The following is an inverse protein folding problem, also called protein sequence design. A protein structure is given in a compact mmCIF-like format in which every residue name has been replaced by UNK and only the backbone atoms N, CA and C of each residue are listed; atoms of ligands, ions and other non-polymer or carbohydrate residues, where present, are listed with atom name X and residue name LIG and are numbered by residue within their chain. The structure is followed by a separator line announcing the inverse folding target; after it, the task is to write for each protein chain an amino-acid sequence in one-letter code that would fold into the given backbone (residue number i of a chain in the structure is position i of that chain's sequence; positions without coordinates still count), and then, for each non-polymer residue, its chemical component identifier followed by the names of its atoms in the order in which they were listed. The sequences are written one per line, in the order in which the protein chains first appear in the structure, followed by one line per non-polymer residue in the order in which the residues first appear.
data_IF_678602520632
#
_entry.id   IF_678602520632
#
_cell.length_a   1.000
_cell.length_b   1.000
_cell.length_c   1.000
_cell.angle_alpha   90.00
_cell.angle_beta   90.00
_cell.angle_gamma   90.00
#
_symmetry.space_group_name_H-M   'P 1'
#
loop_
_entity.id
_entity.type
_entity.pdbx_description
1 polymer ?
#
# COMPACT_ATOMS: atom_id res chain seq x y z
N UNK A 1 22.41 12.99 6.94
CA UNK A 1 23.05 13.15 5.58
C UNK A 1 24.38 12.39 5.15
N UNK A 2 24.96 13.32 6.23
CA UNK A 2 26.63 12.83 5.66
C UNK A 2 27.19 11.60 5.18
N UNK A 3 26.62 10.68 5.18
CA UNK A 3 26.54 9.18 4.50
C UNK A 3 26.26 9.20 3.20
N UNK A 4 25.26 9.81 2.85
CA UNK A 4 24.79 10.04 1.50
C UNK A 4 25.89 11.16 0.81
N UNK A 5 26.03 12.06 1.14
CA UNK A 5 27.06 13.25 0.97
C UNK A 5 28.40 12.22 0.17
N UNK A 6 28.79 11.34 1.28
CA UNK A 6 30.00 11.08 1.15
C UNK A 6 30.13 10.25 0.10
N UNK A 7 28.63 8.80 -0.39
CA UNK A 7 28.73 8.37 -1.58
C UNK A 7 28.76 9.01 -2.99
N UNK A 8 29.11 10.39 -3.16
CA UNK A 8 28.58 11.01 -4.13
C UNK A 8 27.85 10.88 -5.25
N UNK A 9 26.06 10.89 -4.97
CA UNK A 9 25.49 9.69 -5.69
C UNK A 9 25.06 11.38 -6.96
N UNK A 10 25.31 10.11 -7.98
CA UNK A 10 24.65 11.33 -9.48
C UNK A 10 23.26 11.72 -9.31
N UNK A 11 22.29 10.86 -8.19
CA UNK A 11 20.97 11.02 -8.49
C UNK A 11 20.27 10.60 -6.45
N UNK A 12 19.66 11.23 -6.07
CA UNK A 12 18.74 11.11 -4.35
C UNK A 12 18.21 10.75 -5.15
N UNK A 13 16.95 9.75 -4.98
CA UNK A 13 15.63 9.87 -4.78
C UNK A 13 14.98 9.71 -3.41
N UNK A 14 14.01 10.80 -3.63
CA UNK A 14 13.71 11.09 -1.79
C UNK A 14 12.03 10.70 -2.24
N UNK A 15 11.80 10.62 -0.71
CA UNK A 15 10.39 9.94 -0.88
C UNK A 15 9.64 11.46 0.74
N UNK A 16 8.34 11.64 0.42
CA UNK A 16 7.38 12.48 1.06
C UNK A 16 6.59 11.81 1.94
N UNK A 17 6.50 10.07 1.47
CA UNK A 17 5.39 9.35 2.43
C UNK A 17 4.98 9.00 3.45
N UNK A 18 6.01 9.19 4.09
CA UNK A 18 6.33 9.43 5.32
C UNK A 18 5.94 10.63 6.52
N UNK A 19 6.10 11.13 7.13
CA UNK A 19 6.18 12.22 8.37
C UNK A 19 7.44 12.66 8.54
N UNK A 20 8.07 13.65 8.50
CA UNK A 20 9.17 14.42 8.81
C UNK A 20 10.27 13.96 7.48
N UNK A 21 10.49 13.37 6.69
CA UNK A 21 11.12 13.26 5.40
C UNK A 21 11.08 14.62 4.60
N UNK A 22 10.42 15.95 5.14
CA UNK A 22 10.74 17.30 4.52
C UNK A 22 11.89 17.71 5.06
N UNK A 23 12.78 17.09 5.91
CA UNK A 23 13.95 17.68 6.87
C UNK A 23 14.97 16.91 5.80
N UNK A 24 15.09 16.20 5.05
CA UNK A 24 15.59 15.00 4.23
C UNK A 24 15.84 15.85 3.44
N UNK A 25 14.96 16.13 2.64
CA UNK A 25 14.28 17.26 1.43
C UNK A 25 15.47 18.77 1.19
N UNK A 26 15.01 19.46 2.62
CA UNK A 26 15.70 20.54 2.76
C UNK A 26 17.57 20.36 3.15
N UNK A 27 17.58 19.32 3.58
CA UNK A 27 19.37 19.13 3.71
C UNK A 27 20.10 18.24 2.23
N UNK A 28 18.81 18.03 1.62
CA UNK A 28 19.42 17.52 0.27
C UNK A 28 19.96 19.30 -0.90
N UNK A 29 18.52 20.04 -0.44
CA UNK A 29 19.04 21.22 -0.86
C UNK A 29 19.92 22.25 -0.48
N UNK A 30 20.37 21.90 0.90
CA UNK A 30 21.49 22.78 1.30
C UNK A 30 23.02 22.37 0.75
N UNK A 31 23.00 21.12 0.65
CA UNK A 31 24.07 20.53 -0.12
C UNK A 31 24.21 20.58 -1.29
N UNK A 32 23.47 21.26 -1.87
CA UNK A 32 23.44 21.03 -3.64
C UNK A 32 23.41 19.30 -4.11
N UNK A 33 22.85 18.56 -3.14
CA UNK A 33 22.79 17.09 -3.63
C UNK A 33 21.78 17.16 -5.11
N UNK A 34 22.13 16.54 -5.91
CA UNK A 34 20.74 16.11 -7.19
C UNK A 34 19.94 15.21 -6.38
N UNK A 35 18.93 15.74 -6.65
CA UNK A 35 17.64 14.67 -6.33
C UNK A 35 16.26 14.88 -6.52
N UNK A 36 15.31 13.74 -6.87
CA UNK A 36 14.27 14.29 -7.54
C UNK A 36 12.68 13.23 -5.72
N UNK A 37 11.98 14.06 -6.15
CA UNK A 37 10.82 13.91 -4.72
C UNK A 37 9.78 12.62 -5.34
N UNK A 38 9.38 11.74 -5.18
CA UNK A 38 8.59 10.96 -5.87
C UNK A 38 7.78 10.68 -3.94
N UNK A 39 6.46 11.50 -4.76
CA UNK A 39 5.13 11.61 -3.21
C UNK A 39 3.76 11.16 -4.04
N UNK A 40 3.39 9.80 -4.28
CA UNK A 40 2.77 9.33 -4.73
C UNK A 40 1.77 8.96 -3.65
N UNK A 41 0.27 9.69 -3.81
CA UNK A 41 -1.16 9.84 -2.57
C UNK A 41 -1.80 8.56 -3.10
N UNK A 42 -2.08 8.50 -4.49
CA UNK A 42 -2.67 7.40 -4.85
C UNK A 42 -1.74 6.23 -5.49
N UNK A 43 -2.81 5.03 -5.75
CA UNK A 43 -1.63 3.73 -6.52
C UNK A 43 -1.30 4.30 -7.81
N UNK A 44 -2.27 4.82 -9.04
CA UNK A 44 -1.92 5.20 -10.34
C UNK A 44 -0.74 5.92 -9.98
N UNK A 45 -0.60 7.14 -9.37
CA UNK A 45 0.52 7.78 -9.21
C UNK A 45 1.82 7.62 -9.64
N UNK A 46 2.08 6.05 -8.81
CA UNK A 46 3.18 4.86 -9.16
C UNK A 46 3.41 5.42 -10.51
N UNK A 47 3.07 5.02 -11.31
CA UNK A 47 3.39 5.00 -12.66
C UNK A 47 3.84 6.09 -13.10
N UNK A 48 3.21 7.58 -12.48
CA UNK A 48 3.88 8.39 -13.04
C UNK A 48 5.09 8.57 -12.65
N UNK A 49 5.66 8.29 -11.18
CA UNK A 49 6.63 8.38 -10.79
C UNK A 49 8.04 7.28 -10.92
N UNK A 50 7.65 6.04 -11.55
CA UNK A 50 8.02 5.00 -12.78
C UNK A 50 8.61 6.01 -13.43
N UNK A 51 7.93 7.07 -14.28
CA UNK A 51 7.98 7.71 -15.71
C UNK A 51 9.40 8.44 -15.54
N UNK A 52 9.18 9.26 -13.83
CA UNK A 52 9.70 10.17 -13.57
C UNK A 52 11.10 9.59 -13.91
N UNK A 53 11.16 8.65 -12.46
CA UNK A 53 12.87 7.85 -12.00
C UNK A 53 13.23 7.67 -13.69
N UNK A 54 12.57 7.53 -14.82
CA UNK A 54 12.96 7.09 -15.95
C UNK A 54 13.61 8.00 -17.00
N UNK A 55 13.01 9.52 -16.85
CA UNK A 55 13.18 10.40 -17.44
C UNK A 55 14.91 10.82 -16.52
N UNK A 56 14.49 11.09 -15.45
CA UNK A 56 15.78 11.20 -14.49
C UNK A 56 17.29 10.35 -14.72
N UNK A 57 16.75 9.34 -15.21
CA UNK A 57 18.22 8.34 -15.54
C UNK A 57 18.66 7.93 -16.55
N UNK A 58 17.66 8.59 -17.78
CA UNK A 58 17.76 8.74 -18.79
C UNK A 58 17.44 6.91 -19.74
N UNK A 59 16.70 6.78 -18.74
CA UNK A 59 15.81 5.65 -19.00
C UNK A 59 14.29 5.41 -19.31
N UNK A 60 14.05 5.93 -20.56
CA UNK A 60 12.21 6.59 -20.92
C UNK A 60 11.79 5.59 -21.12
N UNK A 61 12.18 4.55 -22.58
CA UNK A 61 11.44 3.62 -22.99
C UNK A 61 11.28 1.90 -22.05
N UNK A 62 12.33 2.13 -21.06
CA UNK A 62 12.30 1.51 -20.36
C UNK A 62 11.16 1.19 -19.24
N UNK A 63 10.96 2.48 -18.64
CA UNK A 63 10.29 3.33 -17.83
C UNK A 63 9.00 3.47 -18.26
N UNK A 64 8.61 3.42 -19.79
CA UNK A 64 7.45 3.21 -20.01
C UNK A 64 6.90 1.71 -20.26
N UNK A 65 7.58 0.96 -20.33
CA UNK A 65 7.52 -0.52 -20.55
C UNK A 65 6.73 -0.60 -19.54
N UNK A 66 7.81 -0.45 -18.33
CA UNK A 66 7.28 -0.72 -17.01
C UNK A 66 5.65 -0.30 -16.30
N UNK A 67 5.93 1.24 -16.59
CA UNK A 67 4.40 1.97 -16.39
C UNK A 67 3.07 1.18 -16.60
N UNK A 68 3.03 1.42 -18.30
CA UNK A 68 2.50 0.40 -19.06
C UNK A 68 1.89 -0.65 -18.57
N UNK A 69 2.73 -1.57 -17.91
CA UNK A 69 2.42 -2.88 -17.59
C UNK A 69 1.94 -2.99 -15.83
N UNK A 70 2.03 -1.62 -15.24
CA UNK A 70 1.73 -1.67 -14.15
C UNK A 70 0.15 -1.41 -14.01
N UNK A 71 -0.06 -0.91 -15.22
CA UNK A 71 -1.08 -0.31 -15.22
C UNK A 71 -2.32 -1.20 -15.71
N UNK A 72 -2.03 -1.55 -16.65
CA UNK A 72 -2.55 -2.85 -17.62
C UNK A 72 -2.83 -4.13 -16.53
N UNK A 73 -2.35 -4.28 -15.48
CA UNK A 73 -1.90 -5.32 -14.52
C UNK A 73 -3.28 -4.33 -13.56
N UNK A 74 -3.01 -3.36 -13.19
CA UNK A 74 -4.50 -2.97 -12.11
C UNK A 74 -5.81 -2.85 -12.72
N UNK A 75 -6.19 -2.41 -14.18
CA UNK A 75 -6.96 -2.47 -14.91
C UNK A 75 -7.40 -4.19 -15.29
N UNK A 76 -6.64 -4.89 -15.17
CA UNK A 76 -7.13 -6.61 -15.38
C UNK A 76 -7.79 -7.08 -13.63
N UNK A 77 -7.00 -5.51 -12.70
CA UNK A 77 -7.64 -6.48 -11.62
C UNK A 77 -9.03 -5.75 -11.66
N UNK A 78 -9.25 -4.50 -11.89
CA UNK A 78 -10.75 -3.85 -11.45
C UNK A 78 -11.50 -4.37 -12.09
N UNK A 79 -11.13 -4.85 -13.22
CA UNK A 79 -12.36 -5.46 -14.25
C UNK A 79 -12.70 -7.05 -13.74
N UNK A 80 -12.30 -7.31 -13.26
CA UNK A 80 -12.55 -8.88 -12.40
C UNK A 80 -13.07 -8.42 -11.03
N UNK A 81 -12.85 -7.29 -10.38
CA UNK A 81 -13.61 -7.22 -8.83
C UNK A 81 -14.72 -6.19 -9.09
N UNK A 82 -15.14 -5.56 -10.37
CA UNK A 82 -16.31 -4.48 -10.72
C UNK A 82 -17.53 -4.94 -10.80
N UNK A 83 -17.97 -6.07 -10.79
CA UNK A 83 -18.85 -6.08 -10.32
C UNK A 83 -19.43 -6.78 -9.25
N UNK A 84 -18.54 -6.65 -8.18
CA UNK A 84 -18.82 -7.52 -7.08
C UNK A 84 -20.10 -6.56 -6.16
N UNK A 85 -20.83 -7.20 -6.00
CA UNK A 85 -22.54 -6.35 -5.34
C UNK A 85 -22.20 -6.27 -4.03
N UNK A 86 -21.44 -7.27 -3.20
CA UNK A 86 -21.31 -7.33 -1.87
C UNK A 86 -19.49 -7.17 -1.55
N UNK A 87 -19.59 -5.69 -0.68
CA UNK A 87 -17.62 -5.51 -1.00
C UNK A 87 -17.72 -5.48 0.48
N UNK A 88 -17.03 -6.41 1.21
CA UNK A 88 -15.88 -6.79 2.42
C UNK A 88 -16.17 -5.12 3.02
N UNK A 89 -16.08 -4.50 3.89
CA UNK A 89 -15.60 -3.66 4.67
C UNK A 89 -14.32 -4.06 5.37
N UNK A 90 -13.04 -3.37 4.79
CA UNK A 90 -11.60 -3.60 5.38
C UNK A 90 -11.20 -2.27 6.44
N UNK A 91 -10.35 -2.92 7.41
CA UNK A 91 -10.17 -1.94 8.70
C UNK A 91 -8.83 -2.16 8.38
N UNK A 92 -7.54 -0.95 7.87
CA UNK A 92 -6.41 -1.20 8.30
C UNK A 92 -5.28 -0.68 9.39
N UNK A 93 -4.61 -1.51 10.22
CA UNK A 93 -3.91 -0.60 10.90
C UNK A 93 -2.63 -0.82 10.74
N UNK A 94 -2.39 0.36 10.72
CA UNK A 94 -0.81 0.95 10.10
C UNK A 94 0.02 1.02 11.63
N UNK A 95 -0.43 1.05 13.01
CA UNK A 95 0.15 0.94 14.04
C UNK A 95 -0.86 0.93 15.29
N UNK A 96 -0.66 0.09 16.57
CA UNK A 96 -2.07 0.35 17.55
C UNK A 96 -2.07 1.07 18.06
N UNK A 97 -0.82 2.12 18.65
CA UNK A 97 -1.10 3.05 19.65
C UNK A 97 -0.02 4.15 19.96
N UNK A 98 -0.83 5.24 19.07
CA UNK A 98 -1.96 5.34 19.03
C UNK A 98 -2.65 4.40 17.78
N UNK A 99 -3.75 4.54 17.34
CA UNK A 99 -3.89 3.70 16.27
C UNK A 99 -4.04 4.82 14.98
N UNK A 100 -3.26 4.19 14.07
CA UNK A 100 -3.20 5.37 12.48
C UNK A 100 -3.79 3.89 11.63
N UNK A 101 -4.67 4.44 10.77
CA UNK A 101 -4.95 3.76 9.50
C UNK A 101 -5.35 4.63 8.63
N UNK A 102 -5.50 4.21 7.32
CA UNK A 102 -5.38 5.07 5.97
C UNK A 102 -6.83 5.36 6.01
N UNK A 103 -7.17 7.21 5.81
CA UNK A 103 -8.36 7.66 4.89
C UNK A 103 -8.29 7.95 3.47
N UNK A 104 -9.19 8.52 3.09
CA UNK A 104 -9.80 8.48 1.79
C UNK A 104 -8.82 8.89 0.50
N UNK A 105 -7.56 9.44 1.06
CA UNK A 105 -6.65 10.04 0.06
C UNK A 105 -4.99 9.20 0.30
N UNK A 106 -5.78 8.13 0.32
CA UNK A 106 -4.37 7.07 0.66
C UNK A 106 -4.33 5.93 -0.26
N UNK A 107 -3.36 5.35 -0.73
CA UNK A 107 -3.29 4.66 -1.32
C UNK A 107 -3.82 2.80 -1.41
N UNK A 108 -4.06 2.46 -0.14
CA UNK A 108 -4.56 1.72 0.68
C UNK A 108 -5.98 1.87 0.65
N UNK A 109 -6.65 3.07 0.32
CA UNK A 109 -8.29 3.05 -0.07
C UNK A 109 -8.49 2.64 -1.11
N UNK A 110 -7.50 2.77 -2.37
CA UNK A 110 -7.33 2.53 -3.51
C UNK A 110 -7.36 1.09 -4.02
N UNK A 111 -6.43 0.61 -3.25
CA UNK A 111 -5.98 -0.78 -2.94
C UNK A 111 -7.47 -1.29 -2.63
N UNK A 112 -8.12 -1.12 -1.60
CA UNK A 112 -9.39 -1.40 -1.34
C UNK A 112 -10.36 -1.57 -2.28
N UNK A 113 -10.71 -0.37 -3.22
CA UNK A 113 -11.63 -0.47 -3.83
C UNK A 113 -11.30 -0.85 -5.24
N UNK A 114 -9.99 -1.39 -5.66
CA UNK A 114 -9.27 -1.87 -6.84
C UNK A 114 -9.70 -3.34 -6.79
N UNK A 115 -9.47 -3.78 -5.31
CA UNK A 115 -9.84 -4.94 -4.99
C UNK A 115 -11.70 -5.79 -4.16
N UNK A 116 -12.45 -4.61 -5.00
CA UNK A 116 -14.15 -4.70 -4.27
C UNK A 116 -14.25 -4.93 -3.40
N UNK A 117 -13.49 -4.31 -2.00
CA UNK A 117 -13.99 -3.81 -0.81
C UNK A 117 -13.93 -2.28 -0.82
N UNK A 118 -14.04 -1.66 0.65
CA UNK A 118 -14.31 -0.47 0.85
C UNK A 118 -13.51 -0.22 2.40
N UNK A 119 -12.62 0.73 2.42
CA UNK A 119 -12.30 0.78 3.56
C UNK A 119 -13.17 1.87 4.44
N UNK A 120 -13.10 1.57 6.03
CA UNK A 120 -13.79 1.45 6.89
C UNK A 120 -13.75 2.71 7.42
N UNK A 121 -12.50 3.94 6.70
CA UNK A 121 -12.39 5.55 7.07
C UNK A 121 -11.86 5.79 5.92
N UNK A 122 -12.91 5.46 4.88
CA UNK A 122 -12.69 6.30 3.93
C UNK A 122 -13.36 7.74 3.91
N UNK A 123 -14.58 7.87 4.79
CA UNK A 123 -15.41 8.85 5.00
C UNK A 123 -14.02 10.31 5.54
N UNK A 124 -13.22 9.71 5.93
CA UNK A 124 -12.50 10.91 6.79
C UNK A 124 -11.13 11.45 4.89
N UNK A 125 -11.38 12.91 4.76
CA UNK A 125 -10.83 13.60 3.50
C UNK A 125 -9.28 13.80 4.13
N UNK A 126 -8.61 12.66 4.34
CA UNK A 126 -7.17 12.78 4.87
C UNK A 126 -6.09 11.68 4.37
N UNK A 127 -5.00 11.70 4.28
CA UNK A 127 -4.63 10.25 3.93
C UNK A 127 -4.30 9.17 5.23
N UNK A 128 -4.02 9.76 6.37
CA UNK A 128 -3.87 9.20 7.83
C UNK A 128 -4.62 9.75 9.05
N UNK A 129 -4.79 9.03 9.58
CA UNK A 129 -6.62 8.76 10.61
C UNK A 129 -6.13 8.62 11.35
N UNK A 130 -5.66 9.34 12.80
CA UNK A 130 -5.62 8.88 14.09
C UNK A 130 -6.93 8.53 14.70
N UNK A 131 -7.27 7.12 15.12
CA UNK A 131 -8.61 6.89 15.82
C UNK A 131 -8.28 6.10 16.99
N UNK A 132 -9.08 5.42 17.24
CA UNK A 132 -8.93 4.49 19.06
C UNK A 132 -9.80 3.14 18.75
N UNK A 133 -9.57 2.19 19.48
CA UNK A 133 -10.05 1.05 19.42
C UNK A 133 -11.81 0.79 19.33
N UNK A 134 -12.41 1.81 20.32
CA UNK A 134 -13.41 1.85 20.19
C UNK A 134 -14.54 2.39 19.01
N UNK A 135 -14.02 3.56 17.98
CA UNK A 135 -13.96 3.97 17.19
C UNK A 135 -13.59 2.71 15.68
N UNK A 136 -13.13 2.21 15.79
CA UNK A 136 -12.62 0.82 15.35
C UNK A 136 -14.18 -0.52 14.99
N UNK A 137 -13.83 -0.28 16.55
CA UNK A 137 -15.31 -1.06 17.00
C UNK A 137 -16.72 -0.58 16.53
N UNK A 138 -17.20 0.49 16.63
CA UNK A 138 -18.13 0.93 16.04
C UNK A 138 -18.92 0.53 14.76
N UNK A 139 -17.32 1.04 13.44
CA UNK A 139 -17.36 0.72 12.43
C UNK A 139 -17.47 -0.42 12.08
N UNK A 140 -16.96 -1.78 12.84
CA UNK A 140 -17.54 -2.90 12.98
C UNK A 140 -16.95 -4.07 11.51
N UNK A 141 -15.63 -3.57 10.96
CA UNK A 141 -15.55 -4.20 9.60
C UNK A 141 -15.33 -5.48 9.48
N UNK A 142 -15.55 -5.79 8.12
CA UNK A 142 -15.41 -7.33 8.04
C UNK A 142 -14.03 -8.25 8.49
N UNK A 143 -12.99 -7.14 8.19
CA UNK A 143 -11.51 -7.97 7.89
C UNK A 143 -11.00 -7.12 8.70
N UNK A 144 -9.61 -7.15 9.56
CA UNK A 144 -8.88 -6.26 10.08
C UNK A 144 -7.30 -6.70 9.09
N UNK A 145 -6.76 -5.98 8.29
CA UNK A 145 -5.73 -5.77 7.24
C UNK A 145 -4.70 -5.26 8.61
N UNK A 146 -3.61 -5.86 9.04
CA UNK A 146 -2.47 -5.90 10.14
C UNK A 146 -1.74 -5.47 9.37
N UNK A 147 -0.75 -3.96 9.03
CA UNK A 147 0.45 -3.58 8.56
C UNK A 147 1.37 -2.91 9.37
N UNK A 148 1.98 -3.28 10.22
CA UNK A 148 2.65 -2.92 11.25
C UNK A 148 3.70 -2.40 10.62
N UNK A 149 3.77 -0.66 10.12
CA UNK A 149 5.24 -0.35 9.72
C UNK A 149 6.08 -0.27 10.36
N UNK A 150 7.44 -1.01 9.97
CA UNK A 150 8.64 -1.23 10.59
C UNK A 150 8.90 -2.40 11.94
N UNK A 151 7.63 -3.49 12.18
CA UNK A 151 7.73 -4.32 12.92
C UNK A 151 7.82 -5.24 11.73
N UNK A 152 8.38 -6.62 11.82
CA UNK A 152 8.77 -7.55 11.44
C UNK A 152 7.41 -8.83 11.71
N UNK A 153 6.91 -9.00 10.43
CA UNK A 153 5.83 -10.22 10.19
C UNK A 153 6.01 -10.80 11.79
N UNK A 154 7.07 -11.77 11.26
CA UNK A 154 7.29 -12.81 12.33
C UNK A 154 6.93 -12.18 14.39
N UNK A 155 6.85 -11.26 14.54
CA UNK A 155 7.13 -10.25 15.82
C UNK A 155 5.55 -10.16 16.22
N UNK A 156 4.51 -9.80 15.10
CA UNK A 156 3.05 -10.09 15.07
C UNK A 156 2.20 -11.30 15.29
N UNK A 157 1.31 -10.96 16.39
CA UNK A 157 0.70 -12.31 16.80
C UNK A 157 -0.36 -12.00 16.99
N UNK A 158 -1.46 -12.54 16.05
CA UNK A 158 -2.80 -12.55 15.96
C UNK A 158 -3.69 -12.22 17.23
N UNK A 159 -3.26 -12.63 18.27
CA UNK A 159 -3.93 -12.68 19.32
C UNK A 159 -3.50 -11.17 20.23
N UNK A 160 -2.73 -10.57 19.52
CA UNK A 160 -2.29 -8.90 19.71
C UNK A 160 -3.29 -8.09 19.37
N UNK A 161 -4.22 -8.39 18.68
CA UNK A 161 -5.55 -8.13 17.78
C UNK A 161 -6.61 -8.53 18.45
N UNK A 162 -6.66 -9.96 18.18
CA UNK A 162 -8.04 -10.86 18.69
C UNK A 162 -8.60 -10.54 20.00
N UNK A 163 -7.17 -10.53 20.76
CA UNK A 163 -7.61 -10.32 22.38
C UNK A 163 -8.41 -9.29 23.04
N UNK A 164 -8.27 -7.67 21.86
CA UNK A 164 -8.70 -6.43 22.50
C UNK A 164 -9.97 -6.70 22.98
N UNK A 165 -10.15 -6.13 23.85
CA UNK A 165 -11.87 -6.34 24.90
C UNK A 165 -12.83 -5.30 23.39
N UNK A 166 -12.66 -4.08 23.88
CA UNK A 166 -13.79 -3.92 22.35
C UNK A 166 -13.90 -4.41 21.20
N UNK A 167 -12.94 -5.52 21.11
CA UNK A 167 -13.02 -6.19 19.68
C UNK A 167 -13.61 -7.41 19.77
N UNK A 168 -14.03 -8.02 20.88
CA UNK A 168 -14.72 -9.07 20.82
C UNK A 168 -16.29 -9.14 20.04
N UNK A 169 -16.64 -8.38 19.67
CA UNK A 169 -18.37 -8.56 19.25
C UNK A 169 -17.92 -7.86 18.05
N UNK A 170 -16.94 -7.70 16.76
CA UNK A 170 -16.61 -7.38 15.98
C UNK A 170 -17.16 -8.31 14.85
N UNK A 171 -17.16 -8.38 13.83
CA UNK A 171 -17.55 -9.63 12.70
C UNK A 171 -15.94 -9.59 12.41
N UNK A 172 -15.50 -9.31 12.05
CA UNK A 172 -13.66 -9.16 11.58
C UNK A 172 -13.65 -10.37 12.65
N UNK A 173 -13.73 -10.08 14.42
CA UNK A 173 -13.22 -11.15 14.83
C UNK A 173 -13.97 -12.40 15.12
N UNK A 174 -15.04 -12.39 15.48
CA UNK A 174 -15.91 -13.56 15.14
C UNK A 174 -15.97 -14.69 14.11
N UNK A 175 -15.70 -14.23 12.79
CA UNK A 175 -15.35 -14.65 11.52
C UNK A 175 -13.79 -15.19 11.44
N UNK A 176 -12.64 -15.19 12.15
CA UNK A 176 -11.61 -15.02 12.25
C UNK A 176 -10.63 -14.15 11.18
N UNK A 177 -11.42 -13.03 10.52
CA UNK A 177 -10.98 -12.39 9.39
C UNK A 177 -9.94 -11.52 9.98
N UNK A 178 -8.60 -11.58 10.53
CA UNK A 178 -7.44 -11.29 10.86
C UNK A 178 -6.24 -11.78 9.89
N UNK A 179 -5.95 -10.27 9.46
CA UNK A 179 -4.65 -10.90 8.39
C UNK A 179 -3.67 -9.93 8.78
N UNK A 180 -2.19 -10.45 8.98
CA UNK A 180 -1.52 -10.27 8.96
C UNK A 180 -0.31 -10.17 8.19
N UNK A 181 0.07 -8.81 7.51
CA UNK A 181 0.36 -8.58 6.23
C UNK A 181 1.87 -7.78 6.17
N UNK A 182 2.51 -8.79 4.84
CA UNK A 182 4.00 -8.06 4.63
C UNK A 182 3.87 -6.42 4.48
N UNK A 183 4.59 -5.70 5.58
CA UNK A 183 5.07 -4.43 5.05
C UNK A 183 5.39 -3.98 3.73
N UNK A 184 6.07 -4.71 3.42
CA UNK A 184 7.36 -4.12 2.34
C UNK A 184 6.07 -4.22 1.29
N UNK A 185 4.67 -4.53 1.16
CA UNK A 185 3.49 -4.75 -0.27
C UNK A 185 2.86 -3.69 0.19
N UNK A 186 2.82 -2.66 1.36
CA UNK A 186 1.41 -2.19 1.71
C UNK A 186 1.78 -0.53 2.37
N UNK A 187 2.85 -0.23 3.10
CA UNK A 187 3.35 0.45 3.82
C UNK A 187 4.11 1.76 2.86
N UNK A 188 4.08 1.36 1.73
CA UNK A 188 5.06 2.40 1.14
C UNK A 188 4.35 2.30 -0.73
N UNK A 189 3.76 3.41 -0.94
CA UNK A 189 3.42 3.14 -2.71
C UNK A 189 4.55 3.16 -3.42
N UNK A 190 4.71 1.84 -3.83
CA UNK A 190 5.89 1.68 -4.58
C UNK A 190 4.84 0.53 -5.95
N UNK A 191 5.82 0.13 -6.94
CA UNK A 191 5.42 -1.25 -7.81
C UNK A 191 5.02 -1.98 -7.03
N UNK A 192 5.43 -2.91 -6.21
CA UNK A 192 4.93 -3.78 -5.35
C UNK A 192 3.71 -3.54 -4.18
N UNK A 193 2.89 -2.42 -4.59
CA UNK A 193 2.01 -2.58 -4.18
C UNK A 193 0.87 -3.17 -4.88
N UNK A 194 1.17 -3.88 -6.32
CA UNK A 194 0.74 -4.35 -7.27
C UNK A 194 0.77 -5.42 -6.53
N UNK A 195 1.89 -6.41 -6.01
CA UNK A 195 1.91 -7.58 -5.58
C UNK A 195 1.11 -7.79 -4.04
N UNK A 196 1.07 -6.55 -3.70
CA UNK A 196 0.12 -6.63 -2.24
C UNK A 196 -1.89 -6.56 -2.75
N UNK A 197 -2.13 -5.86 -3.96
CA UNK A 197 -3.06 -5.64 -4.42
C UNK A 197 -3.93 -7.29 -4.71
N UNK A 198 -2.64 -7.96 -5.65
CA UNK A 198 -3.57 -9.56 -6.07
C UNK A 198 -3.45 -9.95 -4.93
N UNK A 199 -2.47 -9.99 -3.82
CA UNK A 199 -2.81 -11.01 -2.37
C UNK A 199 -3.89 -10.61 -1.85
N UNK A 200 -4.54 -9.05 -1.85
CA UNK A 200 -5.46 -8.75 -0.98
C UNK A 200 -6.98 -9.50 -1.77
N UNK A 201 -7.13 -9.35 -3.72
CA UNK A 201 -8.18 -10.19 -4.22
C UNK A 201 -7.82 -11.64 -3.34
N UNK A 202 -6.72 -12.05 -3.39
CA UNK A 202 -6.62 -13.90 -3.12
C UNK A 202 -7.39 -13.68 -1.96
N UNK A 203 -7.11 -13.26 -0.78
CA UNK A 203 -7.78 -13.05 0.74
C UNK A 203 -9.44 -12.58 0.93
N UNK A 204 -9.43 -11.69 0.04
CA UNK A 204 -10.96 -11.74 -0.06
C UNK A 204 -12.18 -12.19 -1.06
N UNK A 205 -11.28 -12.93 -2.30
CA UNK A 205 -11.82 -13.72 -3.13
C UNK A 205 -10.99 -15.09 -3.94
N UNK A 206 -10.87 -16.00 -2.91
CA UNK A 206 -10.00 -16.85 -3.28
C UNK A 206 -10.16 -17.80 -5.01
N UNK A 207 -11.29 -17.68 -5.15
CA UNK A 207 -11.91 -18.36 -6.38
C UNK A 207 -11.51 -17.43 -7.74
N UNK A 208 -11.84 -15.97 -7.30
CA UNK A 208 -11.01 -14.79 -8.70
C UNK A 208 -9.10 -15.05 -8.14
N UNK A 209 -9.01 -15.20 -7.18
CA UNK A 209 -7.47 -15.14 -7.10
C UNK A 209 -6.63 -16.03 -7.93
N UNK A 210 -7.12 -16.99 -8.19
CA UNK A 210 -6.85 -18.93 -8.99
C UNK A 210 -7.09 -18.17 -10.29
N UNK A 211 -7.73 -17.05 -10.83
CA UNK A 211 -8.02 -16.64 -12.47
C UNK A 211 -7.01 -15.56 -12.81
N UNK A 212 -6.24 -14.98 -11.04
CA UNK A 212 -5.41 -13.93 -11.47
C UNK A 212 -4.05 -14.54 -11.78
N UNK A 213 -4.09 -15.88 -11.24
CA UNK A 213 -2.85 -16.97 -11.62
C UNK A 213 -2.38 -17.26 -12.43
N UNK A 214 -3.59 -17.76 -12.88
CA UNK A 214 -3.49 -18.68 -14.73
C UNK A 214 -3.40 -17.12 -15.69
N UNK A 215 -3.47 -16.06 -15.62
CA UNK A 215 -3.27 -15.09 -16.17
C UNK A 215 -1.50 -14.18 -16.31
N UNK A 216 -1.49 -14.70 -15.06
CA UNK A 216 0.07 -14.28 -14.85
C UNK A 216 0.97 -15.35 -15.44
N UNK A 217 0.86 -16.80 -15.53
CA UNK A 217 1.69 -18.06 -16.37
C UNK A 217 1.76 -17.95 -17.48
N UNK A 218 0.94 -16.79 -18.50
CA UNK A 218 1.45 -16.42 -20.16
C UNK A 218 2.74 -15.52 -19.79
N UNK A 219 3.90 -16.16 -19.92
CA UNK A 219 4.71 -15.41 -19.72
C UNK A 219 5.28 -14.06 -20.24
N UNK A 220 5.12 -12.33 -19.99
CA UNK A 220 5.65 -11.72 -19.79
C UNK A 220 6.59 -11.78 -18.86
N UNK A 221 7.63 -12.29 -19.19
CA UNK A 221 8.88 -12.31 -17.90
C UNK A 221 9.55 -10.82 -18.00
N UNK A 222 9.55 -9.92 -16.80
CA UNK A 222 9.87 -8.24 -16.95
C UNK A 222 11.70 -8.86 -17.64
N UNK A 223 12.11 -7.85 -18.25
CA UNK A 223 13.61 -7.99 -18.54
C UNK A 223 14.23 -7.93 -17.38
N UNK A 224 15.04 -9.01 -17.51
CA UNK A 224 16.47 -8.88 -16.30
C UNK A 224 16.73 -7.63 -16.25
N UNK A 225 17.09 -6.98 -15.17
CA UNK A 225 18.20 -5.85 -14.50
C UNK A 225 19.24 -5.98 -15.40
#
# INVERSE_FOLDING_TARGET
MDKVEALQPDLVIASLSVPGMEKNIEELKKRNLPYIILNPAHIFDIADNIREVGRSIHRVEKAEQVATHFMKRIEQIRLLTQNISERPRLYWEWWPNPIYTPGRTNWLTDVSELAGATNVFADYNTDNVKSTHEQVAERNPDHVMVVWCGIEIKRIKTSMITDRPEWQQMTAIRNNNVHILEEGLYCRPSPRLLEGLEQLVNILYPSLGASLDSQITTPSAPPKL
#
